data_IF_404114860223
#
_entry.id   IF_404114860223
#
_cell.length_a   1.000
_cell.length_b   1.000
_cell.length_c   1.000
_cell.angle_alpha   90.00
_cell.angle_beta   90.00
_cell.angle_gamma   90.00
#
_symmetry.space_group_name_H-M   'P 1'
#
loop_
_entity.id
_entity.type
_entity.pdbx_description
1 polymer ?
#
# COMPACT_ATOMS: atom_id res chain seq x y z
N UNK A 1 7.61 13.95 52.57
CA UNK A 1 7.60 12.84 51.37
C UNK A 1 9.39 12.35 51.40
N UNK A 2 9.42 11.37 51.48
CA UNK A 2 10.58 10.25 52.00
C UNK A 2 11.31 10.17 50.34
N UNK A 3 12.22 10.92 50.42
CA UNK A 3 13.10 11.11 48.91
C UNK A 3 13.78 9.97 48.90
N UNK A 4 13.99 9.17 49.67
CA UNK A 4 14.80 7.66 49.63
C UNK A 4 13.59 6.59 49.04
N UNK A 5 12.23 6.76 49.21
CA UNK A 5 11.86 6.22 48.08
C UNK A 5 11.04 6.30 46.99
N UNK A 6 11.50 7.45 46.81
CA UNK A 6 11.20 7.92 45.39
C UNK A 6 12.50 7.28 44.48
N UNK A 7 13.84 7.44 44.89
CA UNK A 7 15.19 7.03 44.57
C UNK A 7 14.73 5.04 44.15
N UNK A 8 14.16 4.92 45.33
CA UNK A 8 13.89 3.18 44.92
C UNK A 8 12.70 3.01 43.59
N UNK A 9 11.68 3.73 43.89
CA UNK A 9 11.12 3.92 42.41
C UNK A 9 11.18 4.32 41.23
N UNK A 10 12.19 5.01 41.46
CA UNK A 10 13.15 5.02 39.85
C UNK A 10 13.96 4.40 39.42
N UNK A 11 14.79 3.52 40.06
CA UNK A 11 15.74 2.72 40.70
C UNK A 11 14.36 1.64 39.47
N UNK A 12 13.77 1.00 40.57
CA UNK A 12 12.39 0.26 39.92
C UNK A 12 12.27 0.35 38.40
N UNK A 13 11.36 1.15 37.82
CA UNK A 13 11.55 1.77 36.79
C UNK A 13 12.02 1.78 35.79
N UNK A 14 13.53 2.01 35.94
CA UNK A 14 14.24 1.99 35.24
C UNK A 14 14.93 0.54 34.65
N UNK A 15 14.91 -0.36 35.78
CA UNK A 15 15.08 -1.81 35.67
C UNK A 15 14.10 -2.12 34.90
N UNK A 16 12.79 -2.25 34.99
CA UNK A 16 11.68 -2.22 34.33
C UNK A 16 11.61 -1.98 32.65
N UNK A 17 12.29 -0.88 32.31
CA UNK A 17 12.39 0.03 31.24
C UNK A 17 13.30 -0.79 30.55
N UNK A 18 14.79 -1.38 31.04
CA UNK A 18 15.27 -2.34 30.77
C UNK A 18 15.08 -3.61 30.34
N UNK A 19 14.42 -4.48 30.74
CA UNK A 19 13.77 -5.58 30.36
C UNK A 19 12.59 -5.27 29.55
N UNK A 20 12.24 -4.24 29.17
CA UNK A 20 10.90 -4.20 27.75
C UNK A 20 11.83 -3.99 26.87
N UNK A 21 12.76 -2.92 26.59
CA UNK A 21 13.73 -2.71 25.97
C UNK A 21 14.32 -4.04 25.36
N UNK A 22 14.73 -4.97 25.85
CA UNK A 22 15.31 -6.08 25.65
C UNK A 22 14.65 -7.07 25.18
N UNK A 23 13.46 -7.27 25.67
CA UNK A 23 11.91 -7.83 25.46
C UNK A 23 11.70 -7.51 23.32
N UNK A 24 11.82 -6.00 23.44
CA UNK A 24 11.15 -5.74 22.15
C UNK A 24 12.50 -5.73 21.11
N UNK A 25 13.53 -5.85 21.72
CA UNK A 25 14.69 -5.79 20.90
C UNK A 25 15.04 -7.69 20.27
N UNK A 26 14.76 -8.31 21.34
CA UNK A 26 14.69 -9.61 21.35
C UNK A 26 13.05 -10.07 20.04
N UNK A 27 12.08 -9.32 20.40
CA UNK A 27 10.97 -9.36 19.20
C UNK A 27 11.60 -8.90 18.04
N UNK A 28 11.90 -7.70 17.85
CA UNK A 28 12.77 -7.35 16.36
C UNK A 28 12.82 -8.20 15.91
N UNK A 29 14.18 -9.07 16.70
CA UNK A 29 15.64 -9.89 16.03
C UNK A 29 14.26 -10.86 15.42
N UNK A 30 13.65 -11.79 16.10
CA UNK A 30 12.63 -12.82 15.34
C UNK A 30 11.79 -12.80 14.45
N UNK A 31 11.35 -11.11 14.07
CA UNK A 31 10.62 -10.84 12.97
C UNK A 31 11.63 -10.63 11.90
N UNK A 32 12.58 -10.29 12.28
CA UNK A 32 13.98 -10.14 10.86
C UNK A 32 14.74 -11.38 10.64
N UNK A 33 14.48 -12.57 11.35
CA UNK A 33 14.89 -13.39 10.69
C UNK A 33 13.43 -14.07 10.40
N UNK A 34 12.10 -14.04 10.45
CA UNK A 34 10.85 -14.70 10.10
C UNK A 34 10.97 -13.74 8.41
N UNK A 35 11.36 -12.85 8.53
CA UNK A 35 11.32 -11.90 7.28
C UNK A 35 12.30 -12.18 6.27
N UNK A 36 13.39 -12.76 6.40
CA UNK A 36 14.73 -13.38 6.18
C UNK A 36 14.30 -14.82 5.11
N UNK A 37 12.94 -15.44 6.50
CA UNK A 37 13.23 -17.14 5.47
C UNK A 37 12.10 -16.48 4.25
N UNK A 38 11.23 -15.60 4.49
CA UNK A 38 10.08 -15.21 3.48
C UNK A 38 10.27 -14.87 2.32
N UNK A 39 11.58 -14.13 2.43
CA UNK A 39 12.19 -13.30 1.20
C UNK A 39 12.62 -14.67 0.36
N UNK A 40 13.70 -15.50 1.14
CA UNK A 40 14.64 -16.87 0.87
C UNK A 40 13.38 -17.48 0.34
N UNK A 41 12.15 -17.86 0.66
CA UNK A 41 10.70 -18.77 0.13
C UNK A 41 10.35 -18.25 -0.95
N UNK A 42 10.30 -16.67 -1.18
CA UNK A 42 9.70 -15.61 -2.21
C UNK A 42 10.65 -15.64 -3.35
N UNK A 43 11.91 -15.78 -3.21
CA UNK A 43 13.05 -15.75 -4.12
C UNK A 43 12.60 -17.27 -4.74
N UNK A 44 12.98 -18.37 -3.88
CA UNK A 44 12.66 -19.85 -4.95
C UNK A 44 11.52 -20.16 -4.94
N UNK A 45 10.26 -19.38 -4.55
CA UNK A 45 9.12 -19.52 -6.10
C UNK A 45 9.36 -18.64 -7.31
N UNK A 46 9.74 -17.42 -7.33
CA UNK A 46 10.53 -16.46 -8.12
C UNK A 46 10.85 -17.25 -9.08
N UNK A 47 12.27 -17.79 -8.75
CA UNK A 47 13.10 -18.56 -10.00
C UNK A 47 12.56 -19.87 -10.32
N UNK A 48 11.38 -20.07 -9.85
CA UNK A 48 10.97 -21.48 -10.69
C UNK A 48 9.64 -20.94 -11.36
N UNK A 49 9.04 -19.58 -11.77
CA UNK A 49 8.67 -19.23 -12.64
C UNK A 49 8.89 -19.05 -13.70
N UNK A 50 7.86 -19.31 -15.19
CA UNK A 50 8.77 -19.22 -16.72
C UNK A 50 8.82 -17.70 -16.65
N UNK A 51 9.44 -17.19 -17.64
CA UNK A 51 9.61 -15.26 -18.24
C UNK A 51 8.79 -15.06 -18.13
N UNK A 52 7.46 -15.72 -18.84
CA UNK A 52 5.68 -14.97 -18.80
C UNK A 52 5.36 -14.64 -17.72
N UNK A 53 5.34 -15.80 -16.75
CA UNK A 53 5.31 -15.19 -15.25
C UNK A 53 5.73 -13.95 -14.56
N UNK A 54 7.31 -14.31 -14.69
CA UNK A 54 7.95 -13.07 -13.75
C UNK A 54 7.79 -11.96 -14.98
N UNK A 55 7.47 -11.63 -16.19
CA UNK A 55 7.17 -10.42 -16.82
C UNK A 55 5.47 -10.29 -16.53
N UNK A 56 4.58 -11.54 -16.06
CA UNK A 56 3.24 -10.55 -15.59
C UNK A 56 3.62 -10.26 -13.89
N UNK A 57 4.99 -10.60 -13.04
CA UNK A 57 4.83 -10.12 -12.00
C UNK A 57 5.61 -8.88 -12.22
N UNK A 58 6.65 -8.64 -13.15
CA UNK A 58 7.45 -7.20 -13.07
C UNK A 58 6.99 -6.37 -13.99
N UNK A 59 5.60 -6.92 -14.75
CA UNK A 59 4.98 -5.60 -15.49
C UNK A 59 4.49 -4.59 -14.61
N UNK A 60 4.86 -3.60 -14.76
CA UNK A 60 3.94 -2.46 -14.16
C UNK A 60 2.84 -3.03 -14.77
N UNK A 61 1.75 -2.56 -13.89
CA UNK A 61 0.28 -2.38 -14.24
C UNK A 61 0.11 -1.13 -15.59
N UNK A 62 -0.25 -0.83 -16.46
CA UNK A 62 -0.09 0.02 -17.36
C UNK A 62 -1.35 0.93 -15.94
N UNK A 63 -0.64 2.44 -16.42
CA UNK A 63 -1.13 3.67 -15.59
C UNK A 63 -2.19 3.51 -15.81
N UNK A 64 -3.10 3.44 -16.96
CA UNK A 64 -4.48 2.80 -17.40
C UNK A 64 -4.96 2.04 -16.81
N UNK A 65 -4.68 1.09 -16.41
CA UNK A 65 -5.34 -0.14 -15.59
C UNK A 65 -5.20 -0.01 -14.03
N UNK A 66 -4.34 0.98 -14.01
CA UNK A 66 -4.02 1.55 -12.57
C UNK A 66 -5.46 2.18 -11.63
N UNK A 67 -5.72 3.44 -13.02
CA UNK A 67 -6.55 4.10 -13.14
C UNK A 67 -8.40 3.46 -12.89
N UNK A 68 -7.94 2.54 -14.04
CA UNK A 68 -9.47 2.17 -14.32
C UNK A 68 -9.97 1.00 -12.94
N UNK A 69 -8.50 0.08 -11.82
CA UNK A 69 -8.88 -0.40 -10.74
C UNK A 69 -9.03 0.71 -9.75
N UNK A 70 -8.76 1.76 -9.77
CA UNK A 70 -8.82 2.36 -8.76
C UNK A 70 -11.02 2.83 -8.62
N UNK A 71 -11.29 3.47 -9.95
CA UNK A 71 -12.34 3.69 -10.51
C UNK A 71 -13.52 2.70 -9.81
N UNK A 72 -12.97 1.40 -10.40
CA UNK A 72 -13.75 -0.23 -10.25
C UNK A 72 -14.18 0.00 -8.49
N UNK A 73 -12.89 0.53 -7.88
CA UNK A 73 -13.13 -0.45 -6.49
C UNK A 73 -13.98 0.72 -5.62
N UNK A 74 -14.05 2.10 -6.32
CA UNK A 74 -14.74 3.27 -5.56
C UNK A 74 -16.56 2.84 -6.46
N UNK A 75 -16.28 2.13 -7.17
CA UNK A 75 -17.69 2.16 -8.11
C UNK A 75 -18.39 1.08 -7.08
N UNK A 76 -17.98 -0.36 -6.42
CA UNK A 76 -18.05 -0.77 -5.52
C UNK A 76 -19.17 0.06 -4.64
N UNK A 77 -18.71 1.21 -3.79
CA UNK A 77 -19.77 1.63 -2.72
C UNK A 77 -20.59 2.65 -3.45
N UNK A 78 -20.14 3.26 -4.31
CA UNK A 78 -20.53 4.71 -5.07
C UNK A 78 -21.45 4.68 -6.83
N UNK A 79 -22.55 4.99 -7.00
CA UNK A 79 -22.87 4.79 -8.27
C UNK A 79 -22.05 5.56 -9.04
N UNK A 80 -21.38 6.63 -9.04
CA UNK A 80 -20.41 7.39 -9.75
C UNK A 80 -19.08 7.98 -9.19
N UNK A 81 -18.08 7.76 -9.75
CA UNK A 81 -16.91 8.42 -9.17
C UNK A 81 -16.40 9.85 -9.82
N UNK A 82 -16.46 10.88 -9.16
CA UNK A 82 -16.22 12.14 -9.62
C UNK A 82 -14.63 12.35 -9.59
N UNK A 83 -14.12 13.06 -10.77
CA UNK A 83 -12.90 13.22 -11.00
C UNK A 83 -11.43 13.75 -10.05
N UNK A 84 -12.26 14.45 -9.47
CA UNK A 84 -11.34 15.01 -8.09
C UNK A 84 -10.77 13.94 -7.05
N UNK A 85 -11.85 12.74 -6.60
CA UNK A 85 -11.33 11.75 -5.89
C UNK A 85 -10.33 11.10 -6.93
N UNK A 86 -10.57 10.63 -8.03
CA UNK A 86 -10.24 9.70 -8.85
C UNK A 86 -8.74 10.85 -8.78
N UNK A 87 -8.12 11.87 -8.79
CA UNK A 87 -7.07 12.52 -9.19
C UNK A 87 -6.52 12.16 -7.64
N UNK A 88 -6.99 12.20 -6.75
CA UNK A 88 -6.20 11.98 -5.14
C UNK A 88 -5.98 10.34 -5.02
N UNK A 89 -6.80 9.46 -5.26
CA UNK A 89 -6.31 8.01 -5.13
C UNK A 89 -5.20 8.07 -6.26
N UNK A 90 -4.66 8.10 -7.44
CA UNK A 90 -4.18 7.65 -8.34
C UNK A 90 -3.18 8.08 -7.99
N UNK A 91 -3.10 9.45 -7.61
CA UNK A 91 -1.95 10.40 -7.13
C UNK A 91 -0.95 9.73 -5.77
N UNK A 92 -2.00 9.11 -4.86
CA UNK A 92 -1.36 8.17 -3.52
C UNK A 92 -0.27 6.82 -4.48
N UNK A 93 -0.82 6.64 -5.62
CA UNK A 93 -0.48 5.98 -6.13
C UNK A 93 1.17 6.17 -7.28
N UNK A 94 1.25 7.43 -7.07
CA UNK A 94 2.31 7.70 -7.92
C UNK A 94 2.06 8.26 -8.97
N UNK A 95 0.84 8.50 -9.57
CA UNK A 95 0.60 9.39 -10.87
C UNK A 95 0.16 10.30 -10.86
N UNK A 96 0.78 11.21 -12.11
CA UNK A 96 0.69 12.46 -12.19
C UNK A 96 -0.57 12.85 -12.95
N UNK A 97 -1.16 14.06 -12.12
CA UNK A 97 -2.47 14.18 -13.22
C UNK A 97 -2.10 14.70 -14.45
N UNK A 98 -1.22 14.53 -15.54
CA UNK A 98 -1.34 14.55 -16.79
C UNK A 98 -1.37 13.03 -17.56
N UNK A 99 -0.58 12.47 -16.70
CA UNK A 99 -0.84 11.01 -17.14
C UNK A 99 -2.35 10.57 -16.51
N UNK A 100 -2.39 10.73 -15.50
CA UNK A 100 -4.32 10.52 -15.19
C UNK A 100 -5.78 10.72 -16.12
N UNK A 101 -5.06 11.96 -16.48
CA UNK A 101 -6.22 12.57 -17.43
C UNK A 101 -6.25 11.85 -18.96
N UNK A 102 -4.13 11.60 -19.36
CA UNK A 102 -4.57 10.66 -20.61
C UNK A 102 -5.54 9.43 -20.38
N UNK A 103 -5.04 8.71 -19.48
CA UNK A 103 -5.20 7.60 -19.10
C UNK A 103 -6.90 7.40 -19.11
N UNK A 104 -7.83 8.44 -18.26
CA UNK A 104 -9.49 8.96 -18.56
C UNK A 104 -9.53 8.69 -19.85
N UNK A 105 -9.14 9.24 -20.71
CA UNK A 105 -9.63 9.62 -22.17
C UNK A 105 -9.24 8.39 -22.53
N UNK A 106 -8.00 7.78 -22.80
CA UNK A 106 -8.02 6.45 -23.16
C UNK A 106 -9.23 5.18 -22.97
N UNK A 107 -9.33 5.31 -21.42
CA UNK A 107 -10.54 4.21 -21.15
C UNK A 107 -11.63 4.61 -21.38
N UNK A 108 -12.07 6.12 -21.98
CA UNK A 108 -13.16 6.49 -22.08
C UNK A 108 -13.55 6.16 -23.79
N UNK A 109 -12.06 6.10 -24.78
CA UNK A 109 -12.31 6.41 -25.71
C UNK A 109 -12.23 4.78 -26.18
N UNK A 110 -11.80 3.64 -25.34
CA UNK A 110 -11.78 2.38 -25.65
C UNK A 110 -13.41 1.85 -24.99
N UNK A 111 -14.39 2.58 -24.48
CA UNK A 111 -15.22 1.94 -24.25
C UNK A 111 -15.47 1.34 -22.86
N UNK A 112 -14.01 1.77 -22.15
CA UNK A 112 -13.94 1.22 -20.43
C UNK A 112 -14.96 1.75 -19.65
N UNK A 113 -14.81 2.77 -19.77
CA UNK A 113 -15.74 4.14 -18.81
C UNK A 113 -16.56 4.93 -19.89
N UNK A 114 -17.52 5.95 -18.82
CA UNK A 114 -18.07 6.74 -19.71
C UNK A 114 -18.98 8.17 -18.50
N UNK A 115 -19.20 9.36 -19.19
CA UNK A 115 -18.98 10.39 -18.30
C UNK A 115 -20.43 11.05 -18.48
N UNK A 116 -21.43 9.69 -17.43
CA UNK A 116 -22.92 10.83 -17.35
C UNK A 116 -22.99 11.81 -17.14
N UNK A 117 -22.23 12.31 -16.33
CA UNK A 117 -21.91 14.28 -16.44
C UNK A 117 -21.05 14.91 -16.44
N UNK A 118 -20.30 15.90 -16.53
CA UNK A 118 -19.60 16.77 -16.44
C UNK A 118 -19.00 16.30 -15.00
N UNK A 119 -17.38 16.32 -14.85
CA UNK A 119 -17.10 16.21 -13.66
C UNK A 119 -16.96 14.01 -12.93
N UNK A 120 -17.52 13.50 -13.46
CA UNK A 120 -17.54 12.09 -12.80
C UNK A 120 -17.57 11.21 -14.42
N UNK A 121 -17.59 9.83 -13.32
CA UNK A 121 -17.07 8.91 -14.39
C UNK A 121 -17.76 7.75 -13.97
N UNK A 122 -18.06 6.81 -14.74
CA UNK A 122 -19.00 5.41 -14.36
C UNK A 122 -18.23 4.71 -15.63
N UNK A 123 -17.77 3.43 -15.26
CA UNK A 123 -17.75 2.04 -15.69
C UNK A 123 -18.88 1.63 -16.76
N UNK A 124 -19.02 1.12 -17.99
CA UNK A 124 -20.17 0.30 -18.53
C UNK A 124 -20.44 -1.12 -18.21
#
# INVERSE_FOLDING_TARGET
MDRKLELKKLKLLSKKRMLLEKEHAFLMKKFHVELKKIDKECNKIYCKLSDAEKDLICKKIPEEEKVLEIIKKELEFLDMVSHEQILELAKKQGLTSKKIIQSLDNLQNRGLLYRPRHGFYKTI
#
